data_IF_905777372514
#
_entry.id   IF_905777372514
#
_cell.length_a   1.000
_cell.length_b   1.000
_cell.length_c   1.000
_cell.angle_alpha   90.00
_cell.angle_beta   90.00
_cell.angle_gamma   90.00
#
_symmetry.space_group_name_H-M   'P 1'
#
loop_
_entity.id
_entity.type
_entity.pdbx_description
1 polymer ?
#
# COMPACT_ATOMS: atom_id res chain seq x y z
N UNK A 1 -35.93 14.62 -88.79
CA UNK A 1 -36.67 15.63 -87.25
C UNK A 1 -36.44 14.19 -86.64
N UNK A 2 -35.90 14.02 -85.25
CA UNK A 2 -34.58 15.17 -84.60
C UNK A 2 -34.12 13.93 -83.56
N UNK A 3 -32.50 14.35 -83.77
CA UNK A 3 -31.36 13.54 -82.88
C UNK A 3 -32.23 13.88 -81.11
N UNK A 4 -32.69 12.85 -80.57
CA UNK A 4 -33.07 12.83 -78.99
C UNK A 4 -31.48 12.76 -78.05
N UNK A 5 -31.15 14.10 -78.11
CA UNK A 5 -29.86 14.05 -77.12
C UNK A 5 -29.78 13.52 -75.73
N UNK A 6 -29.05 12.43 -75.69
CA UNK A 6 -29.03 12.34 -73.94
C UNK A 6 -27.94 12.84 -73.20
N UNK A 7 -28.91 13.30 -72.27
CA UNK A 7 -28.00 14.59 -71.68
C UNK A 7 -27.48 13.86 -70.56
N UNK A 8 -25.84 13.52 -70.59
CA UNK A 8 -25.32 12.89 -69.92
C UNK A 8 -25.18 13.34 -68.50
N UNK A 9 -25.66 13.53 -67.98
CA UNK A 9 -25.86 13.93 -66.21
C UNK A 9 -24.41 13.96 -65.72
N UNK A 10 -23.84 15.31 -65.01
CA UNK A 10 -22.52 15.19 -64.69
C UNK A 10 -22.37 14.04 -63.60
N UNK A 11 -20.89 13.08 -63.73
CA UNK A 11 -21.01 12.48 -62.98
C UNK A 11 -20.03 12.72 -61.76
N UNK A 12 -20.70 13.20 -60.84
CA UNK A 12 -19.83 13.47 -59.53
C UNK A 12 -18.82 12.18 -59.22
N UNK A 13 -19.25 10.80 -59.43
CA UNK A 13 -18.44 9.42 -59.24
C UNK A 13 -17.07 9.78 -58.99
N UNK A 14 -16.53 9.97 -60.39
CA UNK A 14 -14.95 10.34 -59.83
C UNK A 14 -14.75 10.85 -59.12
N UNK A 15 -15.00 12.41 -58.41
CA UNK A 15 -14.93 13.17 -57.44
C UNK A 15 -15.01 12.57 -55.75
N UNK A 16 -16.13 11.51 -55.64
CA UNK A 16 -16.33 10.69 -54.90
C UNK A 16 -15.28 9.76 -54.45
N UNK A 17 -14.94 8.95 -55.85
CA UNK A 17 -13.67 8.15 -56.08
C UNK A 17 -12.25 8.31 -54.73
N UNK A 18 -12.17 9.92 -55.63
CA UNK A 18 -10.31 10.13 -54.91
C UNK A 18 -10.83 10.51 -53.63
N UNK A 19 -12.02 10.96 -53.34
CA UNK A 19 -12.33 11.57 -51.86
C UNK A 19 -12.36 10.33 -50.73
N UNK A 20 -13.07 9.41 -51.25
CA UNK A 20 -12.79 8.09 -50.32
C UNK A 20 -11.30 7.67 -50.65
N UNK A 21 -10.45 7.03 -51.49
CA UNK A 21 -9.30 7.12 -51.66
C UNK A 21 -8.33 7.80 -50.75
N UNK A 22 -8.51 9.19 -50.60
CA UNK A 22 -7.73 9.99 -49.58
C UNK A 22 -8.00 9.93 -48.34
N UNK A 23 -9.18 9.46 -47.97
CA UNK A 23 -10.19 9.58 -46.74
C UNK A 23 -9.66 8.05 -46.17
N UNK A 24 -9.51 6.69 -46.82
CA UNK A 24 -9.08 5.59 -46.80
C UNK A 24 -7.22 5.74 -46.25
N UNK A 25 -6.94 6.25 -46.89
CA UNK A 25 -5.40 6.49 -46.59
C UNK A 25 -5.02 7.14 -45.46
N UNK A 26 -5.76 8.44 -44.34
CA UNK A 26 -5.66 9.08 -43.75
C UNK A 26 -6.44 7.96 -42.55
N UNK A 27 -7.36 7.32 -42.50
CA UNK A 27 -7.59 6.12 -41.83
C UNK A 27 -7.12 5.08 -41.13
N UNK A 28 -6.41 4.63 -42.32
CA UNK A 28 -5.61 3.50 -42.40
C UNK A 28 -4.11 4.34 -41.45
N UNK A 29 -3.64 5.43 -41.70
CA UNK A 29 -2.15 6.13 -40.71
C UNK A 29 -3.04 6.45 -39.07
N UNK A 30 -4.11 6.58 -39.39
CA UNK A 30 -5.22 7.08 -37.52
C UNK A 30 -4.67 5.98 -36.89
N UNK A 31 -4.80 4.51 -37.36
CA UNK A 31 -5.77 3.36 -36.76
C UNK A 31 -3.93 2.57 -36.58
N UNK A 32 -2.85 2.72 -37.92
CA UNK A 32 -1.39 2.24 -37.41
C UNK A 32 -0.97 3.40 -36.26
N UNK A 33 -1.20 4.46 -36.16
CA UNK A 33 -0.92 5.07 -34.96
C UNK A 33 -1.55 4.79 -33.72
N UNK A 34 -2.55 4.14 -33.65
CA UNK A 34 -3.87 3.91 -32.23
C UNK A 34 -2.76 2.21 -32.28
N UNK A 35 -2.79 1.32 -33.09
CA UNK A 35 -1.72 0.22 -32.71
C UNK A 35 -0.25 0.27 -31.72
N UNK A 36 0.47 1.41 -32.80
CA UNK A 36 1.82 1.74 -31.86
C UNK A 36 1.38 1.87 -30.31
N UNK A 37 0.83 3.25 -30.11
CA UNK A 37 0.29 3.70 -28.84
C UNK A 37 -0.70 2.32 -27.95
N UNK A 38 -1.80 1.75 -28.95
CA UNK A 38 -2.02 0.52 -27.64
C UNK A 38 -0.60 -0.24 -27.44
N UNK A 39 0.16 -0.74 -28.31
CA UNK A 39 1.10 -1.52 -27.74
C UNK A 39 2.60 -0.78 -26.55
N UNK A 40 2.91 0.02 -26.53
CA UNK A 40 3.58 0.41 -25.72
C UNK A 40 2.91 0.70 -24.78
N UNK A 41 1.33 1.11 -24.39
CA UNK A 41 0.64 1.22 -23.29
C UNK A 41 0.69 -0.16 -22.86
N UNK A 42 0.45 -1.22 -23.18
CA UNK A 42 0.46 -2.65 -22.56
C UNK A 42 1.92 -3.05 -22.10
N UNK A 43 2.66 -2.88 -23.01
CA UNK A 43 4.37 -2.74 -22.41
C UNK A 43 4.52 -2.09 -21.21
N UNK A 44 3.99 -0.69 -21.06
CA UNK A 44 4.11 0.19 -19.84
C UNK A 44 3.13 -0.33 -18.50
N UNK A 45 1.64 -1.15 -18.53
CA UNK A 45 1.26 -1.39 -18.05
C UNK A 45 2.24 -2.57 -17.28
N UNK A 46 2.49 -3.57 -18.19
CA UNK A 46 3.54 -4.90 -17.60
C UNK A 46 4.24 -4.25 -16.95
N UNK A 47 5.28 -3.46 -17.18
CA UNK A 47 6.24 -3.26 -16.26
C UNK A 47 5.60 -2.88 -14.98
N UNK A 48 4.70 -1.77 -15.21
CA UNK A 48 4.05 -1.67 -13.91
C UNK A 48 3.36 -2.56 -12.57
N UNK A 49 3.14 -3.65 -13.85
CA UNK A 49 2.50 -4.94 -12.79
C UNK A 49 3.81 -5.58 -12.35
N UNK A 50 4.72 -5.35 -13.07
CA UNK A 50 6.09 -6.22 -12.43
C UNK A 50 6.71 -5.48 -11.27
N UNK A 51 7.01 -4.07 -11.66
CA UNK A 51 7.10 -3.19 -10.72
C UNK A 51 6.92 -3.36 -9.50
N UNK A 52 5.58 -3.51 -9.65
CA UNK A 52 4.39 -3.61 -8.07
C UNK A 52 4.71 -4.60 -7.22
N UNK A 53 4.74 -6.15 -8.38
CA UNK A 53 4.79 -7.45 -7.85
C UNK A 53 6.07 -7.34 -6.77
N UNK A 54 7.42 -6.86 -7.06
CA UNK A 54 8.68 -6.93 -6.77
C UNK A 54 8.78 -5.85 -6.47
N UNK A 55 8.33 -4.63 -6.38
CA UNK A 55 8.29 -3.78 -4.71
C UNK A 55 7.62 -4.53 -3.56
N UNK A 56 6.47 -4.84 -3.92
CA UNK A 56 5.99 -5.44 -2.56
C UNK A 56 6.83 -7.10 -1.96
N UNK A 57 6.94 -7.81 -2.86
CA UNK A 57 7.88 -8.53 -2.68
C UNK A 57 8.96 -8.31 -2.04
N UNK A 58 9.77 -7.47 -2.03
CA UNK A 58 11.20 -6.62 -1.82
C UNK A 58 10.69 -6.29 -0.24
N UNK A 59 9.33 -5.67 -0.16
CA UNK A 59 8.84 -4.67 1.42
C UNK A 59 8.92 -5.83 2.31
N UNK A 60 7.91 -6.95 1.79
CA UNK A 60 7.93 -8.15 2.42
C UNK A 60 9.28 -8.86 3.21
N UNK A 61 10.22 -8.69 2.44
CA UNK A 61 11.54 -9.35 2.32
C UNK A 61 12.17 -8.36 3.78
N UNK A 62 12.27 -7.07 3.62
CA UNK A 62 12.55 -6.35 4.79
C UNK A 62 12.24 -6.62 6.10
N UNK A 63 10.61 -7.47 6.49
CA UNK A 63 11.07 -8.19 7.67
C UNK A 63 10.00 -9.34 7.80
N UNK A 64 11.39 -10.73 7.62
CA UNK A 64 11.22 -11.55 7.10
C UNK A 64 10.26 -12.50 8.77
N UNK A 65 10.05 -11.90 9.71
CA UNK A 65 9.95 -12.31 10.81
C UNK A 65 8.16 -12.59 11.18
N UNK A 66 7.68 -13.93 11.64
CA UNK A 66 6.10 -14.03 12.32
C UNK A 66 5.92 -12.95 13.46
N UNK A 67 4.77 -12.93 13.25
CA UNK A 67 4.28 -11.63 13.89
C UNK A 67 4.00 -11.62 15.46
N UNK A 68 4.48 -12.62 16.33
CA UNK A 68 4.16 -13.06 17.51
C UNK A 68 5.17 -12.78 18.97
N UNK A 69 6.71 -12.36 18.14
CA UNK A 69 8.16 -12.18 19.03
C UNK A 69 8.46 -11.29 18.09
N UNK A 70 8.30 -9.94 18.47
CA UNK A 70 9.15 -8.79 18.39
C UNK A 70 9.12 -7.86 19.29
N UNK A 71 10.37 -8.18 20.43
CA UNK A 71 10.88 -7.39 21.49
C UNK A 71 11.68 -5.73 21.56
N UNK A 72 11.89 -5.69 20.03
CA UNK A 72 12.56 -4.60 19.69
C UNK A 72 12.54 -4.29 17.92
N UNK A 73 12.29 -3.46 17.31
CA UNK A 73 12.20 -3.57 16.24
C UNK A 73 13.69 -3.95 15.19
N UNK A 74 13.86 -5.26 15.06
CA UNK A 74 14.92 -5.94 14.19
C UNK A 74 15.40 -4.80 13.28
N UNK A 75 16.92 -5.48 12.83
CA UNK A 75 17.52 -4.26 11.06
C UNK A 75 16.57 -5.12 10.34
N UNK A 76 16.62 -3.81 9.53
CA UNK A 76 15.74 -4.72 8.35
C UNK A 76 16.56 -5.42 7.66
N UNK A 77 16.21 -6.26 6.98
CA UNK A 77 17.00 -7.44 6.09
C UNK A 77 16.80 -6.92 4.51
N UNK A 78 17.51 -6.17 4.27
CA UNK A 78 17.74 -5.49 2.89
C UNK A 78 18.29 -6.43 2.08
N UNK A 79 18.62 -7.64 2.09
CA UNK A 79 19.11 -8.70 1.48
C UNK A 79 18.33 -9.32 1.21
N UNK A 80 17.73 -9.91 1.85
CA UNK A 80 15.69 -10.58 1.65
C UNK A 80 15.09 -10.01 0.74
N UNK A 81 15.23 -8.39 1.21
CA UNK A 81 14.30 -7.99 0.38
C UNK A 81 14.43 -7.58 -1.21
N UNK A 82 16.29 -7.51 -1.09
CA UNK A 82 17.00 -7.40 -2.59
C UNK A 82 16.20 -8.37 -3.56
N UNK A 83 16.52 -9.50 -2.91
CA UNK A 83 16.94 -11.08 -3.98
C UNK A 83 15.20 -11.52 -3.76
N UNK A 84 14.07 -11.14 -2.83
CA UNK A 84 12.89 -11.66 -2.81
C UNK A 84 12.28 -11.06 -4.16
N UNK A 85 12.43 -9.79 -4.30
CA UNK A 85 11.87 -8.59 -4.93
C UNK A 85 12.95 -9.05 -6.31
N UNK A 86 13.71 -9.57 -6.56
CA UNK A 86 14.37 -9.58 -7.62
C UNK A 86 13.91 -11.19 -8.45
N UNK A 87 13.65 -12.33 -7.03
CA UNK A 87 13.25 -13.32 -7.74
C UNK A 87 11.47 -13.43 -8.85
N UNK A 88 10.45 -12.53 -8.02
CA UNK A 88 9.60 -11.95 -8.56
C UNK A 88 9.47 -11.25 -9.77
N UNK A 89 10.42 -10.48 -10.06
CA UNK A 89 10.97 -9.77 -10.79
C UNK A 89 10.97 -10.23 -12.11
N UNK A 90 11.77 -11.40 -12.28
CA UNK A 90 12.46 -12.77 -13.47
C UNK A 90 11.59 -13.18 -13.24
N UNK A 91 10.52 -13.62 -12.24
CA UNK A 91 9.75 -14.54 -12.26
C UNK A 91 9.22 -15.39 -14.38
N UNK A 92 8.92 -16.20 -14.37
CA UNK A 92 8.39 -16.67 -15.65
C UNK A 92 6.81 -15.65 -15.96
N UNK A 93 6.41 -15.95 -14.90
CA UNK A 93 4.70 -15.02 -15.14
C UNK A 93 5.04 -13.41 -15.51
N UNK A 94 5.81 -13.36 -14.69
CA UNK A 94 5.96 -11.75 -14.71
C UNK A 94 6.53 -11.05 -16.34
N UNK A 95 5.83 -11.21 -17.21
CA UNK A 95 6.65 -11.18 -18.84
C UNK A 95 6.08 -9.69 -18.78
N UNK A 96 7.40 -9.05 -19.94
CA UNK A 96 7.07 -7.82 -20.58
C UNK A 96 7.55 -8.27 -21.97
N UNK A 97 6.12 -8.20 -22.72
CA UNK A 97 6.36 -7.55 -24.18
C UNK A 97 6.55 -9.13 -24.60
N UNK A 98 5.82 -10.18 -24.14
CA UNK A 98 6.38 -12.24 -24.32
C UNK A 98 7.45 -12.52 -23.55
N UNK A 99 8.15 -12.17 -23.03
CA UNK A 99 9.23 -12.53 -22.30
C UNK A 99 9.50 -11.71 -20.47
N UNK A 100 10.12 -12.92 -19.84
CA UNK A 100 10.42 -12.08 -18.64
C UNK A 100 11.77 -11.03 -18.73
N UNK A 101 11.81 -10.29 -18.05
CA UNK A 101 13.18 -9.16 -17.99
C UNK A 101 14.49 -9.98 -17.71
N UNK A 102 15.79 -9.65 -17.69
CA UNK A 102 16.97 -9.63 -17.16
C UNK A 102 17.27 -8.80 -16.04
N UNK A 103 18.18 -9.57 -15.32
CA UNK A 103 18.52 -8.37 -13.81
C UNK A 103 19.01 -6.95 -14.47
N UNK A 104 19.71 -7.03 -15.41
CA UNK A 104 20.40 -6.03 -15.63
C UNK A 104 19.21 -5.20 -16.12
N UNK A 105 17.62 -5.15 -16.36
CA UNK A 105 16.85 -4.25 -17.27
C UNK A 105 15.87 -4.09 -15.56
N UNK A 106 16.58 -4.67 -14.31
CA UNK A 106 15.62 -4.23 -13.20
C UNK A 106 16.76 -3.39 -12.25
N UNK A 107 16.12 -2.34 -11.44
CA UNK A 107 17.00 -2.04 -10.44
C UNK A 107 15.77 -2.06 -8.95
N UNK A 108 16.63 -2.56 -8.44
CA UNK A 108 16.02 -2.79 -7.26
C UNK A 108 16.59 -1.91 -6.18
N UNK A 109 16.31 -0.90 -4.91
CA UNK A 109 17.10 -0.38 -4.21
C UNK A 109 16.48 -0.38 -2.73
N UNK A 110 16.42 -0.79 -1.81
CA UNK A 110 16.01 -0.58 -0.19
C UNK A 110 16.23 1.43 0.17
N UNK A 111 15.42 1.54 0.88
CA UNK A 111 15.47 3.15 1.46
C UNK A 111 14.36 2.96 2.08
N UNK A 112 14.59 4.61 2.95
CA UNK A 112 13.59 5.41 3.78
C UNK A 112 12.48 5.79 2.19
N UNK A 113 11.06 5.80 2.65
CA UNK A 113 10.09 6.32 3.11
C UNK A 113 9.77 7.72 3.74
N UNK A 114 9.51 8.68 3.34
CA UNK A 114 9.26 9.32 4.27
C UNK A 114 8.16 10.13 4.27
N UNK A 115 7.06 9.58 4.68
CA UNK A 115 5.28 10.40 4.35
C UNK A 115 5.15 11.69 4.60
N UNK A 116 5.92 12.85 5.03
CA UNK A 116 5.68 14.06 4.72
C UNK A 116 6.38 14.76 3.31
N UNK A 117 7.58 14.33 3.04
CA UNK A 117 8.04 14.82 1.94
C UNK A 117 7.55 14.11 0.72
N UNK A 118 6.85 12.53 1.56
CA UNK A 118 6.93 11.98 -0.30
C UNK A 118 7.89 11.39 -0.99
N UNK A 119 9.23 11.56 -0.26
CA UNK A 119 10.34 11.03 -1.29
C UNK A 119 10.98 9.38 -0.85
N UNK A 120 11.51 9.50 -1.72
CA UNK A 120 12.41 8.14 -1.29
C UNK A 120 13.76 8.16 -0.89
N UNK A 121 14.54 8.29 -0.17
CA UNK A 121 15.46 7.91 0.28
C UNK A 121 16.74 6.45 0.07
N UNK A 122 17.49 6.18 -0.87
CA UNK A 122 17.88 4.80 -1.30
C UNK A 122 19.11 4.52 0.50
N UNK A 123 18.95 3.85 0.93
CA UNK A 123 20.03 2.97 1.66
C UNK A 123 19.50 2.03 2.38
N UNK A 124 20.34 1.22 3.08
CA UNK A 124 20.19 0.26 4.10
C UNK A 124 20.61 0.65 5.62
N UNK A 125 19.70 1.59 6.21
CA UNK A 125 19.87 1.73 7.88
C UNK A 125 18.63 1.29 8.45
N UNK A 126 18.98 1.59 9.75
CA UNK A 126 17.90 1.41 10.87
C UNK A 126 16.67 1.81 10.49
N UNK A 127 16.33 2.53 10.01
CA UNK A 127 15.18 2.81 9.87
C UNK A 127 14.56 2.84 8.08
N UNK A 128 15.04 2.04 7.10
CA UNK A 128 14.60 1.52 6.10
C UNK A 128 13.33 0.74 6.07
N UNK A 129 12.39 1.43 5.43
CA UNK A 129 11.26 0.83 5.46
C UNK A 129 10.42 0.77 4.24
N UNK A 130 11.30 0.93 3.03
CA UNK A 130 10.65 0.98 1.66
C UNK A 130 11.82 0.19 0.57
N UNK A 131 11.40 -0.25 -0.19
CA UNK A 131 11.45 -1.11 -1.63
C UNK A 131 11.24 -0.33 -2.73
N UNK A 132 12.55 0.26 -3.52
CA UNK A 132 11.87 0.86 -4.83
C UNK A 132 12.82 -0.04 -6.23
N UNK A 133 11.43 -0.32 -6.79
CA UNK A 133 11.69 -1.06 -8.07
C UNK A 133 11.72 0.05 -9.43
N UNK A 134 12.81 -0.14 -10.18
CA UNK A 134 12.54 0.23 -11.80
C UNK A 134 12.20 -0.78 -12.48
N UNK A 135 11.89 -0.90 -13.44
CA UNK A 135 12.51 -1.58 -14.59
C UNK A 135 12.51 -0.77 -16.10
N UNK A 136 13.04 -1.42 -16.77
CA UNK A 136 13.49 -0.45 -18.00
C UNK A 136 12.75 -1.51 -19.21
N UNK A 137 12.05 -1.55 -20.14
CA UNK A 137 12.19 -2.37 -21.42
C UNK A 137 12.99 -1.38 -22.60
N UNK A 138 13.40 -2.06 -23.57
CA UNK A 138 14.76 -0.99 -24.53
C UNK A 138 14.21 -2.25 -25.59
N UNK A 139 13.83 -1.52 -27.08
CA UNK A 139 13.81 -2.18 -28.15
C UNK A 139 12.28 -2.14 -28.23
N UNK A 140 11.20 -1.70 -27.46
CA UNK A 140 9.71 -1.82 -27.90
C UNK A 140 9.45 -1.45 -29.26
N UNK A 141 9.10 -2.43 -30.01
CA UNK A 141 9.13 -2.28 -31.56
C UNK A 141 8.05 -1.15 -31.62
N UNK A 142 7.74 -0.01 -32.67
CA UNK A 142 6.87 0.54 -33.14
C UNK A 142 6.58 0.33 -34.85
N UNK A 143 5.59 -0.34 -34.89
CA UNK A 143 5.22 -1.02 -36.39
C UNK A 143 5.15 0.24 -37.49
N UNK A 144 4.39 1.00 -37.02
CA UNK A 144 3.97 1.99 -38.21
C UNK A 144 4.73 3.30 -37.25
N UNK A 145 5.21 3.26 -36.42
CA UNK A 145 6.40 5.15 -36.38
C UNK A 145 7.07 5.23 -37.18
N UNK A 146 8.30 3.98 -37.45
CA UNK A 146 9.10 3.42 -38.19
C UNK A 146 8.81 4.88 -39.86
N UNK A 147 7.38 4.66 -40.55
CA UNK A 147 6.94 5.34 -41.51
C UNK A 147 7.34 6.48 -41.16
N UNK A 148 7.34 7.89 -40.12
CA UNK A 148 7.91 8.69 -39.78
C UNK A 148 9.27 9.33 -38.89
N UNK A 149 10.16 8.16 -39.07
CA UNK A 149 11.47 8.25 -38.88
C UNK A 149 11.75 7.94 -37.57
N UNK A 150 10.77 7.29 -36.98
CA UNK A 150 10.91 6.52 -35.04
C UNK A 150 11.10 5.48 -34.98
N UNK A 151 12.42 4.79 -34.37
CA UNK A 151 12.90 4.21 -34.08
C UNK A 151 12.21 3.52 -32.90
N UNK A 152 12.48 2.16 -32.26
CA UNK A 152 12.01 1.59 -31.07
C UNK A 152 12.35 2.12 -30.15
N UNK A 153 11.15 2.41 -29.35
CA UNK A 153 10.99 2.80 -27.84
C UNK A 153 11.73 2.46 -26.62
N UNK A 154 11.88 2.95 -25.36
CA UNK A 154 12.40 2.37 -24.64
C UNK A 154 11.61 2.75 -23.49
N UNK A 155 10.30 2.05 -22.60
CA UNK A 155 9.61 2.50 -21.71
C UNK A 155 10.06 2.12 -20.19
N UNK A 156 10.10 2.51 -19.42
CA UNK A 156 10.27 2.36 -17.94
C UNK A 156 9.01 2.66 -16.67
N UNK A 157 9.22 1.91 -16.12
CA UNK A 157 8.25 2.23 -14.82
C UNK A 157 9.13 1.59 -13.13
N UNK A 158 8.85 3.13 -12.59
CA UNK A 158 9.10 2.31 -11.04
C UNK A 158 8.05 3.01 -10.07
N UNK A 159 8.45 1.83 -9.16
CA UNK A 159 7.01 1.93 -8.01
C UNK A 159 8.22 1.69 -6.68
N UNK A 160 7.22 2.01 -5.30
CA UNK A 160 7.64 2.27 -4.55
C UNK A 160 7.08 1.26 -3.53
N UNK A 161 7.15 0.48 -3.26
CA UNK A 161 6.31 -0.05 -1.89
C UNK A 161 6.73 0.17 -0.21
N UNK A 162 6.52 0.15 0.32
CA UNK A 162 6.29 0.36 1.71
C UNK A 162 5.91 -0.50 2.67
N UNK A 163 6.60 -0.92 3.71
CA UNK A 163 6.20 -2.13 4.91
C UNK A 163 6.66 -1.03 5.90
N UNK A 164 6.09 -1.24 7.27
CA UNK A 164 6.85 -0.27 8.01
C UNK A 164 5.83 -0.87 9.58
N UNK A 165 6.28 -0.60 10.80
CA UNK A 165 5.61 -0.70 11.55
C UNK A 165 4.44 0.20 11.70
N UNK A 166 3.11 -0.63 12.40
CA UNK A 166 2.14 0.40 12.47
C UNK A 166 2.43 1.09 13.59
N UNK A 167 2.57 2.13 13.21
CA UNK A 167 2.92 3.39 13.99
C UNK A 167 1.80 4.06 14.83
N UNK A 168 0.68 3.70 14.74
CA UNK A 168 -0.57 4.03 14.95
C UNK A 168 -1.95 3.69 14.55
N UNK A 169 -3.12 3.07 15.11
CA UNK A 169 -4.47 2.40 15.23
C UNK A 169 -5.46 3.70 14.58
N UNK A 170 -6.33 2.96 13.99
CA UNK A 170 -7.02 3.31 13.57
C UNK A 170 -8.07 3.98 14.89
N UNK A 171 -9.72 4.19 14.74
CA UNK A 171 -10.79 4.44 15.23
C UNK A 171 -11.30 3.38 16.10
N UNK A 172 -11.57 3.04 17.49
CA UNK A 172 -11.89 1.79 18.13
C UNK A 172 -11.48 1.31 18.58
N UNK A 173 -10.05 1.56 18.83
CA UNK A 173 -9.29 0.75 19.80
C UNK A 173 -9.76 0.22 21.71
N UNK A 174 -10.24 -0.70 21.95
CA UNK A 174 -10.59 -0.69 23.50
C UNK A 174 -9.87 0.38 24.21
N UNK A 175 -10.90 0.42 25.49
CA UNK A 175 -9.74 1.48 26.77
C UNK A 175 -8.90 0.85 27.25
N UNK A 176 -8.15 0.20 26.80
CA UNK A 176 -7.08 -0.68 27.80
C UNK A 176 -5.78 -0.52 27.46
N UNK A 177 -4.89 0.07 28.16
CA UNK A 177 -3.55 0.22 28.12
C UNK A 177 -2.80 -1.02 28.89
N UNK A 178 -1.58 -1.37 28.48
CA UNK A 178 -0.77 -2.43 28.99
C UNK A 178 0.72 -1.59 28.95
N UNK A 179 0.76 -1.82 30.55
CA UNK A 179 2.20 -1.51 31.45
C UNK A 179 3.64 -2.42 30.26
N UNK A 180 4.21 -1.34 29.53
CA UNK A 180 5.57 -1.96 28.92
C UNK A 180 6.26 -2.78 30.00
N UNK A 181 6.53 -2.53 31.16
CA UNK A 181 7.02 -3.33 31.83
C UNK A 181 6.64 -4.98 32.18
N UNK A 182 5.67 -5.25 31.58
CA UNK A 182 4.81 -6.04 31.87
C UNK A 182 4.79 -6.94 30.17
N UNK A 183 5.00 -6.28 29.29
CA UNK A 183 5.02 -6.97 27.81
C UNK A 183 5.87 -7.46 27.73
N UNK A 184 5.74 -9.35 27.80
CA UNK A 184 6.44 -10.75 26.72
C UNK A 184 5.94 -10.75 25.90
N UNK A 185 6.41 -10.06 24.55
CA UNK A 185 6.03 -10.66 23.22
C UNK A 185 5.89 -12.37 23.03
N UNK A 186 4.85 -12.91 22.85
CA UNK A 186 4.76 -14.04 22.65
C UNK A 186 3.84 -15.17 23.94
N UNK A 187 3.81 -14.01 24.88
CA UNK A 187 3.13 -14.94 25.95
C UNK A 187 2.08 -14.49 27.05
N UNK A 188 1.45 -15.04 27.39
CA UNK A 188 -0.06 -14.76 27.53
C UNK A 188 0.23 -13.96 29.05
N UNK A 189 -0.27 -12.56 29.18
CA UNK A 189 0.04 -11.47 29.82
C UNK A 189 -1.88 -11.63 30.44
N UNK A 190 -1.96 -11.49 32.37
CA UNK A 190 -3.30 -11.24 33.02
C UNK A 190 -3.51 -9.99 33.12
N UNK A 191 -4.25 -8.90 32.63
CA UNK A 191 -4.13 -7.65 32.61
C UNK A 191 -5.49 -7.55 34.02
N UNK A 192 -4.73 -6.96 35.45
CA UNK A 192 -5.57 -7.07 36.40
C UNK A 192 -6.33 -5.55 36.64
N UNK A 193 -7.25 -5.13 36.44
CA UNK A 193 -8.45 -4.07 36.90
C UNK A 193 -7.86 -3.77 39.04
N UNK A 194 -7.01 -3.92 39.16
CA UNK A 194 -7.09 -3.86 40.24
C UNK A 194 -6.14 -2.46 40.72
N UNK A 195 -6.44 -1.98 42.61
CA UNK A 195 -5.76 -0.73 42.69
C UNK A 195 -4.75 -1.81 44.03
N UNK A 196 -3.49 -2.08 43.06
CA UNK A 196 -2.88 -3.17 43.71
C UNK A 196 -1.27 -2.38 43.06
N UNK A 197 -0.11 -2.52 43.93
CA UNK A 197 0.97 -2.05 43.79
C UNK A 197 1.80 -2.88 41.95
N UNK A 198 0.92 -3.59 41.31
CA UNK A 198 1.76 -4.22 40.08
C UNK A 198 1.36 -3.69 39.13
N UNK A 199 0.26 -2.76 39.36
CA UNK A 199 -0.40 -2.01 38.00
C UNK A 199 0.23 -2.19 36.61
N UNK A 200 -0.50 -3.47 36.02
CA UNK A 200 -0.12 -4.11 35.13
C UNK A 200 -0.92 -3.55 33.47
N UNK A 201 -1.59 -3.18 33.77
CA UNK A 201 -2.34 -2.57 32.89
C UNK A 201 -4.08 -1.65 33.84
N UNK A 202 -4.46 -1.08 33.02
CA UNK A 202 -5.79 0.00 33.18
C UNK A 202 -6.72 0.24 31.80
N UNK A 203 -7.50 1.24 32.59
CA UNK A 203 -8.27 2.26 31.50
C UNK A 203 -7.49 3.36 30.79
N UNK A 204 -7.80 3.49 29.81
CA UNK A 204 -7.22 4.61 29.11
C UNK A 204 -8.36 5.80 28.72
N UNK A 205 -8.72 7.07 28.24
CA UNK A 205 -8.91 7.51 27.81
C UNK A 205 -7.69 8.54 26.26
N UNK A 206 -8.17 8.44 25.38
CA UNK A 206 -7.42 9.85 24.44
C UNK A 206 -7.79 11.62 24.61
N UNK A 207 -7.32 12.12 25.19
CA UNK A 207 -7.87 13.44 25.22
C UNK A 207 -7.99 14.17 23.75
N UNK A 208 -9.04 15.33 24.17
CA UNK A 208 -9.61 15.57 25.02
C UNK A 208 -10.83 14.90 26.02
N UNK A 209 -10.61 13.85 25.60
CA UNK A 209 -12.11 13.09 26.37
C UNK A 209 -11.31 12.89 27.64
N UNK A 210 -12.47 12.60 28.68
CA UNK A 210 -12.14 11.98 30.22
C UNK A 210 -11.98 10.98 30.58
N UNK A 211 -11.12 10.71 31.28
CA UNK A 211 -10.63 9.06 32.02
C UNK A 211 -11.65 8.95 32.58
N UNK A 212 -13.10 8.44 32.38
CA UNK A 212 -14.01 7.96 32.96
C UNK A 212 -15.19 6.64 32.42
N UNK A 213 -15.76 6.51 33.14
CA UNK A 213 -16.69 5.30 32.90
C UNK A 213 -17.69 5.52 31.79
N UNK A 214 -17.87 6.68 31.63
CA UNK A 214 -18.69 6.83 30.54
C UNK A 214 -18.22 6.60 29.16
N UNK A 215 -16.76 7.33 28.73
CA UNK A 215 -15.74 7.40 27.83
C UNK A 215 -15.71 5.87 27.39
N UNK A 216 -15.69 4.96 28.50
CA UNK A 216 -14.78 3.84 28.56
C UNK A 216 -15.99 2.80 27.65
N UNK A 217 -17.67 3.26 28.36
CA UNK A 217 -18.52 2.47 27.76
C UNK A 217 -18.45 3.12 26.05
N UNK A 218 -18.58 3.89 25.61
CA UNK A 218 -18.58 4.80 24.49
C UNK A 218 -17.38 4.17 23.45
N UNK A 219 -16.33 3.70 24.23
CA UNK A 219 -15.05 3.01 23.53
C UNK A 219 -15.62 1.82 23.05
N UNK A 220 -15.80 0.89 24.22
CA UNK A 220 -16.17 -0.42 24.09
C UNK A 220 -17.77 -0.86 23.31
N UNK A 221 -18.63 0.04 23.37
CA UNK A 221 -19.91 -0.36 23.05
C UNK A 221 -20.16 0.58 21.43
N UNK A 222 -19.76 1.21 21.04
CA UNK A 222 -19.53 2.26 19.73
C UNK A 222 -18.03 2.66 19.17
N UNK A 223 -17.25 1.97 19.38
CA UNK A 223 -15.68 1.91 18.65
C UNK A 223 -15.43 3.48 18.57
N UNK A 224 -15.88 4.89 19.57
CA UNK A 224 -15.84 5.96 19.48
C UNK A 224 -14.21 6.10 19.72
N UNK A 225 -13.22 5.33 20.19
CA UNK A 225 -12.21 6.03 20.30
C UNK A 225 -11.31 6.51 19.29
N UNK A 226 -10.73 7.86 19.37
CA UNK A 226 -9.95 8.32 18.53
C UNK A 226 -9.03 7.86 17.93
N UNK A 227 -8.32 7.61 16.76
CA UNK A 227 -7.02 7.04 16.60
C UNK A 227 -5.65 7.94 17.47
N UNK A 228 -5.06 6.82 17.59
CA UNK A 228 -3.61 6.78 18.36
C UNK A 228 -2.64 6.27 17.33
N UNK A 229 -1.39 7.25 17.96
CA UNK A 229 -0.13 7.11 17.53
C UNK A 229 0.82 7.05 18.25
N UNK A 230 2.11 6.09 18.16
CA UNK A 230 2.99 6.28 18.98
C UNK A 230 3.93 7.61 19.19
N UNK A 231 3.80 7.70 20.33
CA UNK A 231 3.93 9.39 21.20
C UNK A 231 3.26 9.94 21.70
N UNK A 232 1.87 9.96 21.14
CA UNK A 232 0.94 9.73 21.72
C UNK A 232 0.67 10.15 22.93
N UNK A 233 0.13 11.07 24.15
CA UNK A 233 0.05 10.96 25.33
C UNK A 233 -1.75 10.76 25.74
N UNK A 234 -1.77 9.87 26.49
CA UNK A 234 -3.26 9.04 27.12
C UNK A 234 -3.39 9.16 28.11
N UNK A 235 -4.68 9.56 28.92
CA UNK A 235 -4.48 9.68 30.13
C UNK A 235 -4.85 8.09 30.67
N UNK A 236 -4.53 7.53 31.79
CA UNK A 236 -4.55 6.65 32.38
C UNK A 236 -4.97 6.44 33.57
N UNK A 237 -6.11 5.83 33.98
CA UNK A 237 -6.84 5.28 35.06
C UNK A 237 -6.82 3.57 35.66
N UNK A 238 -6.38 3.69 36.62
CA UNK A 238 -7.15 2.60 36.91
C UNK A 238 -8.17 2.11 38.06
N UNK A 239 -8.40 1.07 38.62
CA UNK A 239 -10.01 0.57 39.16
C UNK A 239 -10.63 -0.25 38.44
N UNK A 240 -11.58 -0.84 39.43
CA UNK A 240 -12.00 -1.44 38.88
C UNK A 240 -14.05 -1.07 38.85
N UNK A 241 -14.09 -0.73 37.25
CA UNK A 241 -15.26 -0.15 37.16
C UNK A 241 -16.24 -1.16 36.41
N UNK A 242 -17.43 -1.71 37.50
CA UNK A 242 -18.16 -2.97 37.45
C UNK A 242 -18.65 -2.51 35.97
N UNK A 243 -19.15 -1.67 35.86
CA UNK A 243 -20.27 -1.29 34.55
C UNK A 243 -19.46 -1.01 33.21
N UNK A 244 -18.42 -0.83 33.22
CA UNK A 244 -17.54 -0.71 31.90
C UNK A 244 -17.04 -1.96 31.86
N UNK A 245 -16.66 -3.25 33.09
CA UNK A 245 -16.52 -4.19 32.54
C UNK A 245 -17.41 -5.63 32.31
N UNK A 246 -18.74 -5.04 32.74
CA UNK A 246 -19.89 -5.81 32.34
C UNK A 246 -20.13 -5.56 30.99
N UNK A 247 -19.65 -4.51 30.10
CA UNK A 247 -20.08 -4.05 28.87
C UNK A 247 -18.97 -4.30 28.42
N UNK A 248 -17.68 -4.43 28.78
CA UNK A 248 -16.60 -4.93 28.55
C UNK A 248 -16.76 -6.71 27.80
N UNK A 249 -17.50 -7.39 28.79
CA UNK A 249 -17.96 -9.10 28.83
C UNK A 249 -19.01 -9.21 27.64
N UNK A 250 -19.43 -8.15 27.79
CA UNK A 250 -20.94 -8.35 26.86
C UNK A 250 -20.44 -8.79 25.37
N UNK A 251 -19.15 -7.43 24.93
CA UNK A 251 -18.54 -7.50 23.49
C UNK A 251 -17.87 -8.33 23.92
N UNK A 252 -16.60 -8.92 24.44
CA UNK A 252 -16.17 -10.05 24.20
C UNK A 252 -16.84 -11.35 24.06
N UNK A 253 -18.46 -11.34 24.19
CA UNK A 253 -18.97 -12.91 24.31
C UNK A 253 -19.51 -12.17 22.70
N UNK A 254 -19.90 -11.24 22.14
CA UNK A 254 -20.14 -10.99 20.89
C UNK A 254 -19.44 -10.96 19.80
N UNK A 255 -17.90 -11.00 20.45
CA UNK A 255 -16.76 -11.64 19.69
C UNK A 255 -16.38 -13.13 19.66
N UNK A 256 -17.36 -13.95 20.31
CA UNK A 256 -17.42 -14.97 20.38
C UNK A 256 -15.97 -16.10 21.27
N UNK A 257 -15.74 -14.53 22.16
CA UNK A 257 -15.32 -15.29 23.46
C UNK A 257 -13.40 -15.03 23.44
N UNK A 258 -12.84 -14.44 22.00
CA UNK A 258 -12.04 -13.65 21.79
C UNK A 258 -11.65 -12.76 20.88
N UNK A 259 -11.24 -11.59 21.29
CA UNK A 259 -11.13 -10.28 20.59
C UNK A 259 -9.76 -10.00 20.11
N UNK A 260 -9.22 -9.77 18.89
CA UNK A 260 -8.20 -9.53 18.17
C UNK A 260 -8.60 -8.29 18.01
N UNK A 261 -7.16 -7.39 19.12
CA UNK A 261 -7.14 -6.09 19.27
C UNK A 261 -5.97 -5.44 19.12
N UNK A 262 -5.92 -4.16 18.91
CA UNK A 262 -4.22 -3.28 19.53
C UNK A 262 -4.75 -2.99 20.48
N UNK A 263 -3.62 -2.94 21.46
CA UNK A 263 -3.41 -2.58 22.86
C UNK A 263 -2.37 -1.30 22.86
N UNK A 264 -2.69 -0.39 23.34
CA UNK A 264 -1.24 0.38 24.07
C UNK A 264 -0.72 0.41 24.69
N UNK A 265 0.55 0.51 24.66
CA UNK A 265 1.39 -0.34 25.64
C UNK A 265 2.41 1.14 26.01
N UNK A 266 2.41 1.43 26.90
CA UNK A 266 2.55 2.40 27.91
C UNK A 266 3.98 2.56 28.84
N UNK A 267 4.57 3.34 28.97
CA UNK A 267 5.54 3.37 29.86
C UNK A 267 4.91 4.41 31.26
N UNK A 268 5.24 3.57 31.98
CA UNK A 268 4.21 4.50 33.13
C UNK A 268 4.53 3.22 34.35
N UNK A 269 5.11 4.14 35.80
CA UNK A 269 5.57 3.92 37.15
C UNK A 269 4.08 3.03 37.66
N UNK A 270 2.69 4.08 37.43
CA UNK A 270 1.71 3.36 37.68
C UNK A 270 0.09 4.34 36.69
N UNK A 271 -0.80 3.54 36.58
CA UNK A 271 -2.65 3.77 35.89
C UNK A 271 -3.02 5.20 36.91
N UNK A 272 -2.27 5.52 37.90
CA UNK A 272 -3.99 6.44 38.94
C UNK A 272 -2.87 7.88 38.79
N UNK A 273 -2.54 8.24 37.49
CA UNK A 273 -1.95 9.37 37.54
C UNK A 273 -2.96 10.63 37.21
N UNK A 274 -2.77 12.19 38.33
CA UNK A 274 -3.48 13.52 38.63
C UNK A 274 -3.58 14.09 37.75
N UNK A 275 -2.27 13.95 36.34
CA UNK A 275 -1.65 14.87 35.56
C UNK A 275 -0.93 13.86 34.25
N UNK A 276 -0.75 14.06 33.09
CA UNK A 276 -0.56 13.29 31.89
C UNK A 276 0.93 13.13 32.11
#
# INVERSE_FOLDING_TARGET
MKPRFSRKLSDDSGMVSVLIAVAMVMLMGSAALAMDIAHMLTVKNELQRLTDAAAMAGARGLWPSTLPSMSSSPPPDCATALSRGMSVATNANNQVDGAPLTTAAINLESGRWNYNTREFTPGCVANTNAVKATARKEGVNMFFAGIWGRGPATITATTTAVMDFAGGVGKGTLPIAINKRYVVPGQYLFINFNPDPVDNGGWFANPPDGANARTFRDYINYGTCPPLKVGDIISLQNGQDTSVLHDLQAKLAEHGGQWDTFLPVVNTDTFNQSQP
#
